data_IF_472314996101
#
_entry.id   IF_472314996101
#
_cell.length_a   1.000
_cell.length_b   1.000
_cell.length_c   1.000
_cell.angle_alpha   90.00
_cell.angle_beta   90.00
_cell.angle_gamma   90.00
#
_symmetry.space_group_name_H-M   'P 1'
#
loop_
_entity.id
_entity.type
_entity.pdbx_description
1 polymer ?
#
# COMPACT_ATOMS: atom_id res chain seq x y z
N UNK A 1 10.19 -6.94 4.66
CA UNK A 1 8.86 -6.23 4.02
C UNK A 1 9.61 -5.62 2.95
N UNK A 2 8.44 -5.53 1.94
CA UNK A 2 9.05 -4.52 0.38
C UNK A 2 8.88 -3.10 0.77
N UNK A 3 7.79 -2.38 1.62
CA UNK A 3 7.97 -0.87 2.19
C UNK A 3 8.84 -0.63 3.16
N UNK A 4 8.95 -1.44 4.42
CA UNK A 4 10.39 -1.28 5.14
C UNK A 4 11.86 -1.41 4.59
N UNK A 5 11.99 -2.20 3.38
CA UNK A 5 12.91 -2.30 2.97
C UNK A 5 13.30 -1.08 2.00
N UNK A 6 12.41 -0.24 1.33
CA UNK A 6 12.13 0.87 0.44
C UNK A 6 11.98 2.43 1.41
N UNK A 7 11.38 1.85 2.83
CA UNK A 7 12.23 3.66 3.47
C UNK A 7 12.96 3.85 4.31
N UNK A 8 13.68 2.43 4.73
CA UNK A 8 14.78 2.20 5.65
C UNK A 8 14.53 2.06 6.96
N UNK A 9 13.43 2.35 7.39
CA UNK A 9 13.04 2.06 9.10
C UNK A 9 11.81 1.36 9.08
N UNK A 10 12.07 0.63 10.48
CA UNK A 10 11.10 -0.52 10.74
C UNK A 10 9.89 0.39 11.94
N UNK A 11 9.06 -0.55 10.88
CA UNK A 11 7.62 0.17 12.01
C UNK A 11 6.61 -0.64 12.22
N UNK A 12 5.39 -0.47 12.52
CA UNK A 12 4.55 -1.78 13.22
C UNK A 12 3.29 -1.52 11.90
N UNK A 13 2.80 -2.93 11.73
CA UNK A 13 1.44 -2.41 10.43
C UNK A 13 0.83 -2.06 10.77
N UNK A 14 0.35 -1.06 11.18
CA UNK A 14 -0.49 -0.22 11.76
C UNK A 14 -0.21 1.22 11.49
N UNK A 15 1.08 0.99 11.57
CA UNK A 15 1.71 2.76 11.33
C UNK A 15 0.94 3.33 10.41
N UNK A 16 0.55 4.96 10.40
CA UNK A 16 0.13 5.71 9.23
C UNK A 16 1.28 5.76 8.41
N UNK A 17 2.06 5.45 7.42
CA UNK A 17 3.37 5.42 6.74
C UNK A 17 3.09 7.10 6.29
N UNK A 18 1.66 7.31 5.65
CA UNK A 18 1.89 8.48 4.52
C UNK A 18 1.74 9.91 5.97
N UNK A 19 1.06 10.02 7.13
CA UNK A 19 1.20 11.11 7.67
C UNK A 19 2.29 10.63 8.51
N UNK A 20 3.34 10.13 8.93
CA UNK A 20 4.68 10.02 9.36
C UNK A 20 5.57 10.41 8.47
N UNK A 21 4.73 10.78 7.47
CA UNK A 21 6.23 11.20 6.03
C UNK A 21 6.81 10.23 5.61
N UNK A 22 6.83 8.63 6.01
CA UNK A 22 7.78 7.74 5.97
C UNK A 22 7.44 7.34 3.96
N UNK A 23 6.37 7.62 3.36
CA UNK A 23 6.22 7.80 1.80
C UNK A 23 5.63 8.64 1.74
N UNK A 24 5.76 8.93 0.47
CA UNK A 24 5.08 10.13 -0.87
C UNK A 24 4.29 9.66 -1.81
N UNK A 25 3.79 10.68 -2.48
CA UNK A 25 3.14 10.19 -3.58
C UNK A 25 3.41 9.76 -5.02
N UNK A 26 5.14 9.63 -5.07
CA UNK A 26 5.66 9.29 -5.50
C UNK A 26 5.64 7.58 -5.43
N UNK A 27 6.24 7.61 -4.10
CA UNK A 27 6.39 5.94 -3.56
C UNK A 27 4.75 5.46 -3.90
N UNK A 28 3.70 5.71 -3.67
CA UNK A 28 2.31 5.46 -3.97
C UNK A 28 1.93 4.63 -5.25
N UNK A 29 2.62 5.42 -6.04
CA UNK A 29 3.04 5.02 -7.71
C UNK A 29 3.48 4.02 -7.76
N UNK A 30 4.43 3.85 -7.02
CA UNK A 30 5.55 2.47 -7.29
C UNK A 30 4.74 1.51 -6.60
N UNK A 31 4.29 1.53 -5.43
CA UNK A 31 3.52 0.48 -4.75
C UNK A 31 2.81 -0.19 -5.26
N UNK A 32 1.52 0.68 -6.27
CA UNK A 32 0.54 0.54 -6.53
C UNK A 32 1.20 -0.63 -7.79
N UNK A 33 1.94 -0.51 -8.80
CA UNK A 33 2.85 -1.12 -9.89
C UNK A 33 3.01 -2.25 -9.33
N UNK A 34 3.80 -2.41 -7.87
CA UNK A 34 4.15 -3.66 -7.15
C UNK A 34 2.99 -4.58 -6.73
N UNK A 35 2.00 -4.11 -6.34
CA UNK A 35 1.04 -4.70 -6.19
C UNK A 35 0.19 -5.28 -6.74
N UNK A 36 -0.03 -4.40 -8.24
CA UNK A 36 -0.68 -5.10 -9.60
C UNK A 36 0.37 -6.30 -9.71
N UNK A 37 1.26 -6.23 -10.08
CA UNK A 37 2.06 -7.26 -10.32
C UNK A 37 1.95 -8.34 -9.51
N UNK A 38 2.52 -8.30 -8.12
CA UNK A 38 2.35 -9.08 -7.09
C UNK A 38 1.58 -9.95 -6.93
N UNK A 39 0.43 -9.51 -6.94
CA UNK A 39 -1.06 -9.76 -6.44
C UNK A 39 -1.93 -9.87 -7.59
N UNK A 40 -1.85 -9.55 -8.97
CA UNK A 40 -2.40 -10.02 -9.89
C UNK A 40 -3.98 -9.40 -10.16
N UNK A 41 -4.04 -7.88 -9.00
CA UNK A 41 -5.21 -6.99 -9.36
C UNK A 41 -4.65 -6.12 -9.73
N UNK A 42 -5.99 -5.42 -10.31
CA UNK A 42 -6.22 -3.63 -10.85
C UNK A 42 -6.42 -2.80 -9.88
N UNK A 43 -5.57 -1.85 -9.78
CA UNK A 43 -5.30 -0.46 -8.84
C UNK A 43 -5.68 0.35 -9.60
N UNK A 44 -6.67 0.75 -9.20
CA UNK A 44 -7.02 2.59 -9.89
C UNK A 44 -6.74 3.60 -8.92
N UNK A 45 -6.76 5.17 -9.54
CA UNK A 45 -6.32 6.10 -9.14
C UNK A 45 -7.24 6.18 -7.82
N UNK A 46 -8.70 5.82 -7.93
CA UNK A 46 -9.68 6.03 -6.42
C UNK A 46 -9.38 5.32 -5.95
N UNK A 47 -8.79 3.81 -5.45
CA UNK A 47 -8.00 2.96 -4.95
C UNK A 47 -7.06 3.37 -4.22
N UNK A 48 -6.30 4.83 -4.83
CA UNK A 48 -5.20 5.16 -3.88
C UNK A 48 -5.95 6.12 -2.76
N UNK A 49 -7.37 5.98 -2.41
CA UNK A 49 -7.79 6.13 -1.18
C UNK A 49 -6.69 6.36 0.35
N UNK A 50 -6.86 7.46 1.04
CA UNK A 50 -6.04 7.69 2.37
C UNK A 50 -6.45 6.49 3.09
N UNK A 51 -7.49 5.87 3.26
CA UNK A 51 -8.08 4.75 3.88
C UNK A 51 -7.43 3.27 3.70
N UNK A 52 -7.29 3.00 2.47
CA UNK A 52 -6.97 1.89 1.84
C UNK A 52 -5.41 1.86 2.04
N UNK A 53 -4.51 3.06 1.51
CA UNK A 53 -3.32 3.01 1.64
C UNK A 53 -2.64 3.22 3.30
N UNK A 54 -2.89 3.92 4.06
CA UNK A 54 -2.47 4.94 4.82
C UNK A 54 -1.82 4.30 5.96
N UNK A 55 -1.80 1.93 6.40
CA UNK A 55 -0.89 1.60 6.69
C UNK A 55 -0.62 0.25 5.69
N UNK A 56 0.04 -0.71 6.03
CA UNK A 56 0.36 -2.39 5.74
C UNK A 56 -0.72 -3.13 5.99
N UNK A 57 -1.15 -2.72 7.16
CA UNK A 57 -2.70 -3.44 7.41
C UNK A 57 -3.95 -3.06 6.57
N UNK A 58 -4.01 -1.65 6.31
CA UNK A 58 -4.64 -1.43 5.31
C UNK A 58 -4.67 -1.91 3.69
N UNK A 59 -3.10 -1.89 3.64
CA UNK A 59 -2.83 -2.46 1.86
C UNK A 59 -3.26 -3.70 2.09
N UNK A 60 -2.69 -4.93 3.39
CA UNK A 60 -3.39 -5.85 3.23
C UNK A 60 -5.03 -6.26 3.04
N UNK A 61 -5.22 -5.20 3.61
CA UNK A 61 -7.10 -5.47 3.62
C UNK A 61 -7.50 -5.43 2.03
N UNK A 62 -7.01 -4.62 1.75
CA UNK A 62 -7.69 -3.59 -0.02
C UNK A 62 -7.23 -4.74 -0.52
N UNK A 63 -5.89 -5.71 -0.71
CA UNK A 63 -5.47 -6.48 -1.93
C UNK A 63 -6.63 -7.82 -1.45
N UNK A 64 -6.69 -8.27 -0.39
CA UNK A 64 -7.55 -9.27 0.00
C UNK A 64 -9.10 -8.78 -0.57
N UNK A 65 -10.03 -7.51 -0.33
CA UNK A 65 -11.05 -6.97 -0.53
C UNK A 65 -11.08 -7.11 -2.07
N UNK A 66 -10.24 -7.11 -2.70
CA UNK A 66 -9.98 -6.77 -4.33
C UNK A 66 -9.60 -8.76 -4.74
N UNK A 67 -9.20 -9.40 -4.16
CA UNK A 67 -8.94 -10.61 -4.77
C UNK A 67 -10.66 -11.75 -4.07
N UNK A 68 -11.29 -10.96 -3.49
CA UNK A 68 -12.88 -11.34 -3.24
C UNK A 68 -13.56 -10.90 -4.66
N UNK A 69 -13.52 -10.07 -4.87
CA UNK A 69 -14.31 -9.30 -5.96
C UNK A 69 -14.19 -9.24 -7.06
N UNK A 70 -13.48 -11.07 -7.49
CA UNK A 70 -13.19 -11.67 -8.77
C UNK A 70 -14.50 -11.70 -9.83
#
# INVERSE_FOLDING_TARGET
>A
MYIQDHVGIEFNDDTEIFEEGLVNSLFAIQLMTFLEKEFAIKVTMDDLDMDNYKSVNSIGNFIRNKQMVR
#
